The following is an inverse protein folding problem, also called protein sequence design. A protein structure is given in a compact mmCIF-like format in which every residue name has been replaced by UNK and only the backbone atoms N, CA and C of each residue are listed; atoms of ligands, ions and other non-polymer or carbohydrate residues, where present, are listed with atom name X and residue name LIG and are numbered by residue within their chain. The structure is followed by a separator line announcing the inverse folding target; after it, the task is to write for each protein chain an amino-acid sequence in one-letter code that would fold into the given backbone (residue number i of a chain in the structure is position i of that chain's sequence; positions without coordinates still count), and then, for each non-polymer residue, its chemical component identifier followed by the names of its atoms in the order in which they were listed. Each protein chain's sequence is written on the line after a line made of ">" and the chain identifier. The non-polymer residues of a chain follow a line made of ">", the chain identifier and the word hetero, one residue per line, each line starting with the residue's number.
data_IF_314319948488
#
_entry.id   IF_314319948488
#
_cell.length_a   1.000
_cell.length_b   1.000
_cell.length_c   1.000
_cell.angle_alpha   90.00
_cell.angle_beta   90.00
_cell.angle_gamma   90.00
#
_symmetry.space_group_name_H-M   'P 1'
#
loop_
_entity.id
_entity.type
_entity.pdbx_description
1 polymer ?
2 branched ?
3 non-polymer ?
4 non-polymer ?
5 water ?
#
# COMPACT_ATOMS: atom_id res chain seq x y z
N UNK A 1 10.08 17.76 -32.89
CA UNK A 1 9.56 18.51 -31.73
C UNK A 1 9.35 17.59 -30.52
N UNK A 2 8.90 18.16 -29.41
CA UNK A 2 8.68 17.35 -28.21
C UNK A 2 7.21 17.03 -28.00
N UNK A 3 6.96 15.76 -27.68
CA UNK A 3 5.61 15.22 -27.56
C UNK A 3 4.83 15.82 -26.38
N UNK A 4 3.54 16.04 -26.60
CA UNK A 4 2.67 16.54 -25.55
C UNK A 4 1.67 15.47 -25.15
N UNK A 5 1.68 15.14 -23.86
CA UNK A 5 0.78 14.15 -23.30
C UNK A 5 0.69 14.37 -21.81
N UNK A 6 -0.28 13.71 -21.17
CA UNK A 6 -0.48 13.93 -19.74
C UNK A 6 -0.14 12.73 -18.86
N UNK A 7 0.74 12.96 -17.89
CA UNK A 7 1.00 12.01 -16.81
C UNK A 7 0.68 12.71 -15.50
N UNK A 8 0.58 11.94 -14.41
CA UNK A 8 0.20 12.49 -13.11
C UNK A 8 0.89 13.81 -12.79
N UNK A 9 0.07 14.75 -12.34
CA UNK A 9 0.53 16.07 -11.93
C UNK A 9 0.91 16.04 -10.44
N UNK A 10 2.20 16.22 -10.16
CA UNK A 10 2.75 16.18 -8.79
C UNK A 10 2.11 17.14 -7.80
N UNK A 11 1.45 18.18 -8.31
CA UNK A 11 0.88 19.18 -7.43
C UNK A 11 -0.63 19.11 -7.41
N UNK A 12 -1.14 17.89 -7.51
CA UNK A 12 -2.57 17.68 -7.44
C UNK A 12 -3.09 18.06 -6.07
N UNK A 13 -4.22 18.76 -6.04
CA UNK A 13 -4.87 19.16 -4.80
C UNK A 13 -6.33 18.82 -4.94
N UNK A 14 -7.11 19.08 -3.88
CA UNK A 14 -8.54 18.90 -3.94
C UNK A 14 -9.19 19.80 -5.01
N UNK A 15 -8.59 20.96 -5.27
CA UNK A 15 -9.19 21.87 -6.25
C UNK A 15 -9.09 21.36 -7.69
N UNK A 16 -8.28 20.33 -7.91
CA UNK A 16 -8.22 19.66 -9.20
C UNK A 16 -9.29 18.59 -9.35
N UNK A 17 -9.86 18.15 -8.23
CA UNK A 17 -10.80 17.01 -8.23
C UNK A 17 -12.18 17.38 -8.75
N UNK A 18 -12.90 16.36 -9.23
CA UNK A 18 -14.34 16.43 -9.49
C UNK A 18 -15.05 16.89 -8.22
N UNK A 19 -16.01 17.83 -8.34
CA UNK A 19 -16.80 18.27 -7.18
C UNK A 19 -17.36 17.12 -6.34
N UNK A 20 -17.70 16.02 -6.99
CA UNK A 20 -18.20 14.85 -6.29
C UNK A 20 -17.19 14.35 -5.26
N UNK A 21 -15.94 14.16 -5.67
CA UNK A 21 -14.89 13.67 -4.80
C UNK A 21 -14.38 14.77 -3.86
N UNK A 22 -14.54 16.01 -4.28
CA UNK A 22 -14.24 17.12 -3.40
C UNK A 22 -15.09 17.07 -2.13
N UNK A 23 -16.39 16.81 -2.24
CA UNK A 23 -17.28 16.78 -1.07
C UNK A 23 -16.93 15.63 -0.15
N UNK A 24 -16.60 14.49 -0.76
CA UNK A 24 -16.15 13.31 -0.03
C UNK A 24 -14.89 13.56 0.79
N UNK A 25 -13.86 14.13 0.15
CA UNK A 25 -12.64 14.58 0.84
C UNK A 25 -12.99 15.49 2.02
N UNK A 26 -13.78 16.52 1.74
CA UNK A 26 -14.26 17.45 2.77
C UNK A 26 -14.92 16.71 3.94
N UNK A 27 -15.77 15.74 3.63
CA UNK A 27 -16.51 15.03 4.68
C UNK A 27 -15.65 14.10 5.52
N UNK A 28 -14.59 13.52 4.95
CA UNK A 28 -13.70 12.69 5.74
C UNK A 28 -12.85 13.54 6.67
N UNK A 29 -12.57 14.77 6.24
CA UNK A 29 -11.87 15.74 7.06
C UNK A 29 -12.71 15.96 8.30
N UNK A 30 -14.02 16.02 8.11
CA UNK A 30 -14.95 16.38 9.16
C UNK A 30 -15.15 15.27 10.16
N UNK A 31 -15.56 14.09 9.69
CA UNK A 31 -15.63 12.96 10.60
C UNK A 31 -14.23 12.42 10.78
N UNK A 32 -13.51 13.02 11.72
CA UNK A 32 -12.13 12.64 11.98
C UNK A 32 -12.12 11.32 12.71
N UNK A 33 -12.39 10.24 11.98
CA UNK A 33 -12.66 8.93 12.60
C UNK A 33 -11.54 8.46 13.54
N UNK A 34 -10.30 8.70 13.14
CA UNK A 34 -9.17 8.18 13.86
C UNK A 34 -8.58 9.20 14.82
N UNK A 35 -9.31 10.31 15.00
CA UNK A 35 -8.99 11.28 16.03
C UNK A 35 -7.60 11.80 15.77
N UNK A 36 -7.36 12.16 14.51
CA UNK A 36 -6.09 12.73 14.11
C UNK A 36 -6.04 14.19 14.52
N UNK A 37 -4.91 14.59 15.08
CA UNK A 37 -4.58 16.00 15.21
C UNK A 37 -3.14 16.17 14.74
N UNK A 38 -2.97 16.59 13.49
CA UNK A 38 -1.63 16.72 12.98
C UNK A 38 -0.88 17.82 13.72
N UNK A 39 0.18 17.44 14.45
CA UNK A 39 0.97 18.39 15.21
C UNK A 39 2.40 18.52 14.67
N UNK A 40 2.62 18.05 13.45
CA UNK A 40 3.93 18.09 12.83
C UNK A 40 4.22 19.37 12.07
N UNK A 41 5.45 19.48 11.53
CA UNK A 41 6.08 20.66 10.93
C UNK A 41 5.14 21.63 10.18
N UNK A 42 4.03 21.15 9.64
CA UNK A 42 3.03 22.05 9.10
C UNK A 42 2.80 21.87 7.62
N UNK A 43 1.54 21.98 7.20
CA UNK A 43 1.07 21.67 5.84
C UNK A 43 1.87 22.38 4.75
N UNK A 44 2.60 21.61 3.96
CA UNK A 44 3.36 22.17 2.85
C UNK A 44 4.84 22.31 3.14
N UNK A 45 5.63 21.35 2.66
CA UNK A 45 7.08 21.40 2.79
C UNK A 45 7.75 20.73 1.60
N UNK A 46 8.82 21.37 1.09
CA UNK A 46 9.53 20.84 -0.06
C UNK A 46 10.78 20.02 0.28
N UNK A 47 10.90 18.86 -0.35
CA UNK A 47 12.04 17.96 -0.23
C UNK A 47 12.58 17.62 -1.62
N UNK A 48 13.90 17.48 -1.76
CA UNK A 48 14.46 16.86 -2.95
C UNK A 48 14.12 15.37 -2.90
N UNK A 49 14.03 14.72 -4.07
CA UNK A 49 13.74 13.29 -4.10
C UNK A 49 14.78 12.49 -3.31
N UNK A 50 16.04 12.90 -3.40
CA UNK A 50 17.10 12.26 -2.62
C UNK A 50 16.84 12.40 -1.12
N UNK A 51 16.52 13.62 -0.67
CA UNK A 51 16.29 13.89 0.76
C UNK A 51 15.00 13.26 1.28
N UNK A 52 13.96 13.27 0.45
CA UNK A 52 12.66 12.76 0.88
C UNK A 52 12.73 11.24 0.93
N UNK A 53 13.47 10.65 0.00
CA UNK A 53 13.63 9.20 0.04
C UNK A 53 14.31 8.79 1.34
N UNK A 54 15.23 9.65 1.79
CA UNK A 54 16.03 9.41 2.99
C UNK A 54 15.25 9.82 4.25
N UNK A 55 14.36 10.80 4.12
CA UNK A 55 13.43 11.15 5.19
C UNK A 55 12.34 10.09 5.35
N UNK A 56 12.17 9.27 4.33
CA UNK A 56 11.17 8.19 4.34
C UNK A 56 11.75 6.90 4.93
N UNK A 57 13.00 6.62 4.60
CA UNK A 57 13.72 5.48 5.13
C UNK A 57 13.87 5.63 6.65
N UNK A 58 14.18 6.85 7.08
CA UNK A 58 14.46 7.14 8.47
C UNK A 58 13.23 7.32 9.39
N UNK A 59 12.11 7.79 8.86
CA UNK A 59 10.95 8.14 9.70
C UNK A 59 9.73 7.22 9.56
N UNK A 60 9.93 6.08 8.89
CA UNK A 60 8.85 5.09 8.80
C UNK A 60 9.44 3.77 9.26
N UNK A 61 8.81 3.17 10.27
CA UNK A 61 9.32 1.91 10.78
C UNK A 61 8.49 0.79 10.21
N UNK A 62 8.98 0.20 9.13
CA UNK A 62 8.36 -0.98 8.57
C UNK A 62 8.70 -2.15 9.47
N UNK A 63 7.80 -2.46 10.40
CA UNK A 63 8.04 -3.59 11.29
C UNK A 63 6.73 -4.28 11.62
N UNK A 64 6.82 -5.55 11.97
CA UNK A 64 5.65 -6.41 12.14
C UNK A 64 5.52 -6.73 13.61
N UNK A 65 4.30 -6.99 14.05
CA UNK A 65 4.09 -7.38 15.43
C UNK A 65 4.86 -8.65 15.75
N UNK A 66 5.66 -8.58 16.82
CA UNK A 66 6.48 -9.71 17.23
C UNK A 66 6.01 -10.22 18.60
N UNK A 67 6.42 -11.44 18.92
CA UNK A 67 5.95 -12.12 20.12
C UNK A 67 6.49 -11.46 21.41
N UNK A 68 7.29 -10.41 21.25
CA UNK A 68 7.79 -9.63 22.40
C UNK A 68 6.86 -8.45 22.70
N UNK A 69 6.00 -8.08 21.76
CA UNK A 69 5.09 -6.95 21.93
C UNK A 69 3.79 -7.35 22.63
N UNK A 70 3.61 -6.81 23.82
CA UNK A 70 2.43 -7.07 24.64
C UNK A 70 1.19 -6.60 23.90
N UNK A 71 0.11 -7.39 23.91
CA UNK A 71 -0.14 -8.65 24.63
C UNK A 71 0.12 -9.92 23.81
N UNK A 72 0.93 -9.80 22.76
CA UNK A 72 1.23 -10.94 21.91
C UNK A 72 2.29 -11.85 22.55
N UNK A 73 2.70 -11.51 23.78
CA UNK A 73 3.53 -12.39 24.60
C UNK A 73 2.70 -13.24 25.57
N UNK A 74 1.37 -13.17 25.47
CA UNK A 74 0.53 -13.89 26.43
C UNK A 74 0.19 -15.29 25.94
N UNK A 75 -0.30 -16.12 26.85
CA UNK A 75 -0.49 -17.53 26.57
C UNK A 75 -1.41 -17.80 25.36
N UNK A 76 -2.45 -16.99 25.20
CA UNK A 76 -3.41 -17.23 24.14
C UNK A 76 -2.78 -17.04 22.76
N UNK A 77 -1.72 -16.24 22.70
CA UNK A 77 -1.04 -15.93 21.43
C UNK A 77 0.18 -16.78 21.18
N UNK A 78 0.36 -17.81 22.00
CA UNK A 78 1.52 -18.66 21.90
C UNK A 78 1.56 -19.37 20.54
N UNK A 79 2.70 -19.24 19.85
CA UNK A 79 2.94 -19.99 18.64
C UNK A 79 2.17 -19.47 17.44
N UNK A 80 1.51 -18.34 17.62
CA UNK A 80 0.66 -17.80 16.58
C UNK A 80 1.40 -16.91 15.59
N UNK A 81 2.35 -16.10 16.06
CA UNK A 81 3.10 -15.22 15.17
C UNK A 81 4.24 -16.02 14.56
N UNK A 82 4.72 -15.61 13.38
CA UNK A 82 5.83 -16.32 12.73
C UNK A 82 7.11 -16.23 13.57
N UNK A 83 7.84 -17.34 13.63
CA UNK A 83 9.07 -17.42 14.42
C UNK A 83 10.12 -16.46 13.89
N UNK A 84 10.25 -16.38 12.56
CA UNK A 84 11.30 -15.59 11.94
C UNK A 84 10.83 -14.22 11.51
N UNK A 85 11.78 -13.29 11.41
CA UNK A 85 11.49 -11.94 10.95
C UNK A 85 11.07 -12.01 9.49
N UNK A 86 10.22 -11.09 9.06
CA UNK A 86 9.80 -11.09 7.67
C UNK A 86 11.01 -10.90 6.77
N UNK A 87 11.89 -10.00 7.18
CA UNK A 87 13.19 -9.81 6.53
C UNK A 87 14.01 -11.08 6.40
N UNK A 88 13.76 -12.05 7.27
CA UNK A 88 14.42 -13.35 7.17
C UNK A 88 13.70 -14.19 6.13
N UNK A 89 12.37 -14.10 6.15
CA UNK A 89 11.52 -14.93 5.31
C UNK A 89 11.45 -14.37 3.88
N UNK A 90 11.68 -13.06 3.75
CA UNK A 90 11.46 -12.37 2.48
C UNK A 90 12.72 -11.71 1.89
N UNK A 91 13.27 -12.32 0.85
CA UNK A 91 14.45 -11.78 0.20
C UNK A 91 15.61 -11.69 1.18
N UNK A 92 16.41 -10.59 1.11
CA UNK A 92 16.22 -9.37 0.31
C UNK A 92 16.35 -9.63 -1.18
N UNK A 93 15.55 -8.93 -1.97
CA UNK A 93 15.39 -9.23 -3.39
C UNK A 93 15.94 -8.12 -4.28
N UNK A 94 16.15 -8.46 -5.55
CA UNK A 94 16.73 -7.54 -6.51
C UNK A 94 15.74 -6.76 -7.34
N UNK A 95 15.02 -7.44 -8.23
CA UNK A 95 13.96 -6.79 -8.99
C UNK A 95 12.64 -7.10 -8.33
N UNK A 96 11.87 -6.07 -8.01
CA UNK A 96 10.57 -6.28 -7.41
C UNK A 96 9.52 -5.42 -8.07
N UNK A 97 8.32 -5.97 -8.18
CA UNK A 97 7.20 -5.23 -8.73
C UNK A 97 6.09 -5.09 -7.71
N UNK A 98 5.41 -3.94 -7.75
CA UNK A 98 4.17 -3.75 -7.05
C UNK A 98 3.04 -3.65 -8.06
N UNK A 99 2.09 -4.57 -7.97
CA UNK A 99 0.91 -4.60 -8.82
C UNK A 99 -0.29 -3.93 -8.13
N UNK A 100 -0.68 -2.77 -8.63
CA UNK A 100 -1.83 -2.09 -8.07
C UNK A 100 -3.03 -2.88 -8.54
N UNK A 101 -4.22 -2.62 -8.03
CA UNK A 101 -5.37 -3.41 -8.49
C UNK A 101 -6.24 -2.71 -9.51
N UNK A 102 -5.79 -1.56 -9.99
CA UNK A 102 -6.55 -0.72 -10.93
C UNK A 102 -7.16 -1.44 -12.14
N UNK A 103 -8.31 -0.96 -12.61
CA UNK A 103 -8.93 -1.45 -13.83
C UNK A 103 -8.06 -1.15 -15.03
N UNK A 104 -7.18 -0.18 -14.88
CA UNK A 104 -6.33 0.24 -15.99
C UNK A 104 -5.33 -0.84 -16.40
N UNK A 105 -5.19 -1.89 -15.61
CA UNK A 105 -4.31 -2.96 -16.02
C UNK A 105 -4.88 -3.79 -17.14
N UNK A 106 -6.21 -3.73 -17.32
CA UNK A 106 -6.87 -4.58 -18.32
C UNK A 106 -6.29 -4.33 -19.69
N UNK A 107 -5.89 -5.43 -20.35
CA UNK A 107 -5.32 -5.40 -21.71
C UNK A 107 -4.05 -4.56 -21.81
N UNK A 108 -3.29 -4.52 -20.71
CA UNK A 108 -2.00 -3.83 -20.69
C UNK A 108 -0.84 -4.73 -21.11
N UNK A 109 -1.07 -6.04 -21.11
CA UNK A 109 -0.04 -7.03 -21.48
C UNK A 109 1.26 -6.97 -20.64
N UNK A 110 1.13 -6.65 -19.36
CA UNK A 110 2.28 -6.54 -18.46
C UNK A 110 2.71 -7.89 -17.89
N UNK A 111 1.82 -8.88 -18.00
CA UNK A 111 1.98 -10.20 -17.40
C UNK A 111 3.34 -10.89 -17.46
N UNK A 112 4.03 -10.78 -18.58
CA UNK A 112 5.35 -11.39 -18.70
C UNK A 112 6.40 -10.51 -18.01
N UNK A 113 6.25 -9.20 -18.15
CA UNK A 113 7.24 -8.28 -17.62
C UNK A 113 7.23 -8.31 -16.09
N UNK A 114 6.03 -8.30 -15.54
CA UNK A 114 5.83 -8.39 -14.08
C UNK A 114 6.40 -9.70 -13.54
N UNK A 115 6.28 -10.77 -14.33
CA UNK A 115 6.82 -12.09 -13.96
C UNK A 115 8.34 -12.14 -13.95
N UNK A 116 8.97 -11.13 -14.54
CA UNK A 116 10.42 -11.16 -14.66
C UNK A 116 11.13 -10.50 -13.47
N UNK A 117 10.37 -10.14 -12.45
CA UNK A 117 10.93 -9.67 -11.19
C UNK A 117 11.13 -10.83 -10.22
N UNK A 118 12.17 -10.76 -9.39
CA UNK A 118 12.43 -11.78 -8.36
C UNK A 118 11.26 -11.93 -7.37
N UNK A 119 10.47 -10.88 -7.21
CA UNK A 119 9.36 -10.90 -6.26
C UNK A 119 8.25 -9.93 -6.61
N UNK A 120 7.02 -10.39 -6.44
CA UNK A 120 5.84 -9.61 -6.80
C UNK A 120 4.85 -9.43 -5.66
N UNK A 121 4.44 -8.18 -5.45
CA UNK A 121 3.46 -7.79 -4.43
C UNK A 121 2.06 -7.43 -4.95
N UNK A 122 1.04 -8.10 -4.41
CA UNK A 122 -0.34 -7.87 -4.84
C UNK A 122 -1.18 -7.52 -3.62
N UNK A 123 -2.44 -7.12 -3.82
CA UNK A 123 -3.22 -6.60 -2.70
C UNK A 123 -4.54 -7.30 -2.50
N UNK A 124 -4.94 -7.42 -1.22
CA UNK A 124 -6.26 -7.93 -0.91
C UNK A 124 -6.61 -9.18 -1.71
N UNK A 125 -7.69 -9.14 -2.47
CA UNK A 125 -8.17 -10.31 -3.16
C UNK A 125 -7.89 -10.32 -4.65
N UNK A 126 -6.88 -9.56 -5.05
CA UNK A 126 -6.56 -9.42 -6.48
C UNK A 126 -6.07 -10.76 -6.99
N UNK A 127 -6.83 -11.36 -7.92
CA UNK A 127 -6.61 -12.73 -8.42
C UNK A 127 -5.66 -12.86 -9.60
N UNK A 128 -5.17 -14.08 -9.79
CA UNK A 128 -4.26 -14.44 -10.86
C UNK A 128 -4.99 -15.13 -12.00
N UNK A 129 -5.91 -16.03 -11.65
CA UNK A 129 -6.71 -16.77 -12.62
C UNK A 129 -7.41 -15.84 -13.60
N UNK A 130 -7.31 -16.14 -14.89
CA UNK A 130 -7.94 -15.40 -15.99
C UNK A 130 -7.26 -14.09 -16.38
N UNK A 131 -6.19 -13.74 -15.67
CA UNK A 131 -5.56 -12.43 -15.84
C UNK A 131 -4.05 -12.52 -16.01
N UNK A 132 -3.54 -13.75 -16.13
CA UNK A 132 -2.10 -13.95 -16.20
C UNK A 132 -1.38 -13.01 -17.18
N UNK A 133 -1.94 -12.83 -18.37
CA UNK A 133 -1.26 -12.05 -19.39
C UNK A 133 -1.24 -10.54 -19.14
N UNK A 134 -2.22 -10.05 -18.39
CA UNK A 134 -2.22 -8.66 -17.96
C UNK A 134 -1.50 -8.40 -16.63
N UNK A 135 -1.53 -9.37 -15.72
CA UNK A 135 -1.18 -9.13 -14.29
C UNK A 135 0.06 -9.90 -13.82
N UNK A 136 0.38 -11.00 -14.51
CA UNK A 136 1.41 -11.93 -14.08
C UNK A 136 0.80 -13.20 -13.47
N UNK A 137 1.66 -14.17 -13.13
CA UNK A 137 1.20 -15.42 -12.51
C UNK A 137 1.73 -15.60 -11.06
N UNK A 138 2.77 -14.85 -10.70
CA UNK A 138 3.44 -15.06 -9.42
C UNK A 138 2.98 -14.12 -8.31
N UNK A 139 2.82 -14.67 -7.11
CA UNK A 139 2.51 -13.89 -5.92
C UNK A 139 3.52 -14.27 -4.86
N UNK A 140 4.42 -13.36 -4.50
CA UNK A 140 5.38 -13.64 -3.42
C UNK A 140 4.91 -13.00 -2.11
N UNK A 141 4.50 -11.73 -2.16
CA UNK A 141 3.89 -11.08 -0.99
C UNK A 141 2.52 -10.52 -1.31
N UNK A 142 1.56 -10.78 -0.44
CA UNK A 142 0.24 -10.19 -0.58
C UNK A 142 -0.11 -9.35 0.67
N UNK A 143 -0.28 -8.04 0.50
CA UNK A 143 -0.69 -7.15 1.61
C UNK A 143 -2.21 -6.97 1.61
N UNK A 144 -2.85 -7.24 2.75
CA UNK A 144 -4.31 -7.17 2.84
C UNK A 144 -4.75 -6.28 3.97
N UNK A 145 -5.92 -5.66 3.84
CA UNK A 145 -6.46 -4.89 4.94
C UNK A 145 -7.25 -5.79 5.89
N UNK A 146 -7.45 -5.32 7.11
CA UNK A 146 -8.07 -6.14 8.14
C UNK A 146 -9.54 -6.39 7.88
N UNK A 147 -10.16 -5.54 7.06
CA UNK A 147 -11.58 -5.69 6.76
C UNK A 147 -11.81 -6.97 6.00
N UNK A 148 -10.90 -7.26 5.07
CA UNK A 148 -10.99 -8.44 4.23
C UNK A 148 -10.81 -9.69 5.08
N UNK A 149 -9.86 -9.66 6.01
CA UNK A 149 -9.60 -10.82 6.87
C UNK A 149 -10.77 -11.02 7.84
N UNK A 150 -11.32 -9.92 8.33
CA UNK A 150 -12.48 -10.01 9.20
C UNK A 150 -13.76 -10.44 8.50
N UNK A 151 -14.09 -9.81 7.37
CA UNK A 151 -15.42 -10.00 6.79
C UNK A 151 -15.51 -10.79 5.47
N UNK A 152 -14.43 -10.86 4.69
CA UNK A 152 -14.47 -11.64 3.45
C UNK A 152 -14.37 -13.14 3.67
N UNK A 153 -15.53 -13.81 3.69
CA UNK A 153 -15.61 -15.24 3.96
C UNK A 153 -14.73 -16.06 3.02
N UNK A 154 -14.46 -15.49 1.84
CA UNK A 154 -13.60 -16.15 0.88
C UNK A 154 -12.15 -16.21 1.37
N UNK A 155 -11.78 -15.38 2.34
CA UNK A 155 -10.39 -15.37 2.79
C UNK A 155 -9.93 -16.68 3.40
N UNK A 156 -10.81 -17.32 4.16
CA UNK A 156 -10.47 -18.61 4.74
C UNK A 156 -10.61 -19.77 3.75
N UNK A 157 -11.10 -19.49 2.54
CA UNK A 157 -11.44 -20.56 1.57
C UNK A 157 -10.62 -20.58 0.28
N UNK A 158 -10.49 -19.43 -0.37
CA UNK A 158 -9.92 -19.40 -1.73
C UNK A 158 -8.44 -19.73 -1.76
N UNK A 159 -8.07 -20.66 -2.63
CA UNK A 159 -6.71 -21.16 -2.73
C UNK A 159 -5.68 -20.09 -3.08
N UNK A 160 -6.13 -18.93 -3.53
CA UNK A 160 -5.20 -17.89 -3.97
C UNK A 160 -4.38 -17.27 -2.83
N UNK A 161 -5.02 -17.04 -1.70
CA UNK A 161 -4.33 -16.44 -0.58
C UNK A 161 -3.18 -17.34 -0.07
N UNK A 162 -3.25 -18.62 -0.40
CA UNK A 162 -2.30 -19.60 0.08
C UNK A 162 -0.93 -19.56 -0.59
N UNK A 163 -0.72 -18.54 -1.42
CA UNK A 163 0.55 -18.36 -2.09
C UNK A 163 1.37 -17.23 -1.45
N UNK A 164 2.64 -17.50 -1.18
CA UNK A 164 3.56 -16.48 -0.73
C UNK A 164 3.41 -16.02 0.72
N UNK A 165 3.96 -14.84 1.00
CA UNK A 165 3.92 -14.26 2.35
C UNK A 165 2.73 -13.32 2.46
N UNK A 166 1.96 -13.48 3.52
CA UNK A 166 0.83 -12.58 3.72
C UNK A 166 1.14 -11.58 4.80
N UNK A 167 0.48 -10.43 4.70
CA UNK A 167 0.56 -9.40 5.72
C UNK A 167 -0.85 -8.81 5.84
N UNK A 168 -1.34 -8.65 7.06
CA UNK A 168 -2.58 -7.93 7.31
C UNK A 168 -2.27 -6.62 8.05
N UNK A 169 -3.02 -5.56 7.77
CA UNK A 169 -2.88 -4.32 8.51
C UNK A 169 -4.23 -3.76 8.81
N UNK A 170 -4.27 -2.91 9.82
CA UNK A 170 -5.50 -2.43 10.43
C UNK A 170 -5.23 -1.00 10.84
N UNK A 171 -6.16 -0.10 10.50
CA UNK A 171 -6.08 1.32 10.87
C UNK A 171 -6.34 1.44 12.39
N UNK A 172 -5.45 2.08 13.13
CA UNK A 172 -5.65 2.32 14.57
C UNK A 172 -6.02 3.78 14.81
N UNK A 173 -6.44 4.08 16.04
CA UNK A 173 -6.50 5.47 16.48
C UNK A 173 -5.13 6.13 16.26
N UNK A 174 -5.13 7.40 15.84
CA UNK A 174 -3.90 8.10 15.50
C UNK A 174 -2.95 8.07 16.68
N UNK A 175 -1.66 7.83 16.43
CA UNK A 175 -0.62 7.74 17.50
C UNK A 175 -0.91 6.74 18.64
N UNK A 176 -1.67 5.69 18.34
CA UNK A 176 -2.00 4.69 19.36
C UNK A 176 -0.91 3.62 19.38
N UNK A 177 -0.52 3.16 20.56
CA UNK A 177 0.47 2.09 20.68
C UNK A 177 -0.23 0.73 20.60
N UNK A 178 0.56 -0.34 20.62
CA UNK A 178 0.01 -1.64 20.32
C UNK A 178 -1.12 -2.07 21.30
N UNK A 179 -0.90 -1.92 22.61
CA UNK A 179 -1.97 -2.40 23.50
C UNK A 179 -3.28 -1.64 23.35
N UNK A 180 -3.21 -0.32 23.16
CA UNK A 180 -4.43 0.45 22.99
C UNK A 180 -5.07 0.00 21.70
N UNK A 181 -4.26 -0.22 20.67
CA UNK A 181 -4.80 -0.61 19.37
C UNK A 181 -5.47 -1.97 19.46
N UNK A 182 -4.83 -2.89 20.17
CA UNK A 182 -5.32 -4.25 20.30
C UNK A 182 -6.71 -4.26 20.92
N UNK A 183 -6.93 -3.37 21.88
CA UNK A 183 -8.22 -3.26 22.54
C UNK A 183 -9.29 -2.65 21.63
N UNK A 184 -8.85 -1.83 20.67
CA UNK A 184 -9.75 -1.10 19.78
C UNK A 184 -9.29 -1.12 18.30
N UNK A 185 -9.31 -2.31 17.68
CA UNK A 185 -8.90 -2.41 16.29
C UNK A 185 -10.04 -1.92 15.37
N UNK A 186 -9.71 -1.45 14.16
CA UNK A 186 -10.77 -0.99 13.27
C UNK A 186 -11.63 -2.16 12.85
N UNK A 187 -11.00 -3.25 12.38
CA UNK A 187 -11.72 -4.52 12.29
C UNK A 187 -11.11 -5.56 13.22
N UNK A 188 -11.95 -6.39 13.82
CA UNK A 188 -11.48 -7.42 14.72
C UNK A 188 -11.08 -8.70 13.96
N UNK A 189 -9.88 -8.68 13.41
CA UNK A 189 -9.42 -9.73 12.53
C UNK A 189 -8.70 -10.83 13.30
N UNK A 190 -8.36 -10.56 14.56
CA UNK A 190 -7.60 -11.53 15.37
C UNK A 190 -8.14 -12.94 15.34
N UNK A 191 -9.46 -13.09 15.45
CA UNK A 191 -10.05 -14.44 15.39
C UNK A 191 -9.73 -15.18 14.09
N UNK A 192 -9.86 -14.48 12.97
CA UNK A 192 -9.70 -15.09 11.66
C UNK A 192 -8.22 -15.30 11.33
N UNK A 193 -7.39 -14.33 11.70
CA UNK A 193 -5.94 -14.52 11.62
C UNK A 193 -5.51 -15.81 12.32
N UNK A 194 -6.01 -16.02 13.53
CA UNK A 194 -5.70 -17.24 14.26
C UNK A 194 -6.22 -18.44 13.49
N UNK A 195 -7.45 -18.33 13.00
CA UNK A 195 -8.10 -19.46 12.37
C UNK A 195 -7.38 -19.87 11.09
N UNK A 196 -6.91 -18.87 10.34
CA UNK A 196 -6.08 -19.11 9.17
C UNK A 196 -4.77 -19.79 9.58
N UNK A 197 -4.13 -19.21 10.59
CA UNK A 197 -2.87 -19.72 11.09
C UNK A 197 -2.90 -21.22 11.37
N UNK A 198 -4.02 -21.69 11.92
CA UNK A 198 -4.26 -23.12 12.15
C UNK A 198 -4.28 -23.88 10.82
N UNK A 199 -4.94 -23.29 9.82
CA UNK A 199 -5.10 -23.93 8.52
C UNK A 199 -3.79 -23.99 7.72
N UNK A 200 -2.99 -22.94 7.81
CA UNK A 200 -1.74 -22.89 7.06
C UNK A 200 -0.53 -22.49 7.90
N UNK A 201 -0.10 -23.36 8.82
CA UNK A 201 1.01 -23.09 9.75
C UNK A 201 2.29 -22.76 9.01
N UNK A 202 2.47 -23.39 7.86
CA UNK A 202 3.68 -23.24 7.05
C UNK A 202 3.85 -21.88 6.35
N UNK A 203 2.75 -21.21 6.01
CA UNK A 203 2.92 -19.97 5.24
C UNK A 203 3.00 -18.71 6.09
N UNK A 204 4.10 -17.97 5.91
CA UNK A 204 4.38 -16.79 6.74
C UNK A 204 3.27 -15.77 6.61
N UNK A 205 2.75 -15.33 7.75
CA UNK A 205 1.62 -14.41 7.81
C UNK A 205 1.90 -13.42 8.92
N UNK A 206 2.15 -12.18 8.55
CA UNK A 206 2.56 -11.17 9.51
C UNK A 206 1.45 -10.15 9.75
N UNK A 207 1.53 -9.44 10.86
CA UNK A 207 0.63 -8.34 11.15
C UNK A 207 1.49 -7.08 11.16
N UNK A 208 1.11 -6.09 10.38
CA UNK A 208 1.81 -4.82 10.38
C UNK A 208 1.60 -4.09 11.71
N UNK A 209 2.66 -3.50 12.26
CA UNK A 209 2.47 -2.66 13.46
C UNK A 209 1.54 -1.49 13.10
N UNK A 210 0.63 -1.12 14.00
CA UNK A 210 -0.37 -0.06 13.79
C UNK A 210 0.27 1.31 13.62
N UNK A 211 1.46 1.47 14.16
CA UNK A 211 2.17 2.74 14.05
C UNK A 211 2.63 3.04 12.62
N UNK A 212 2.89 2.01 11.82
CA UNK A 212 3.49 2.26 10.50
C UNK A 212 2.64 3.14 9.57
N UNK A 213 1.33 2.84 9.41
CA UNK A 213 0.58 3.68 8.46
C UNK A 213 0.53 5.16 8.85
N UNK A 214 0.56 5.47 10.15
CA UNK A 214 0.46 6.86 10.56
C UNK A 214 1.80 7.55 10.44
N UNK A 215 2.88 6.80 10.57
CA UNK A 215 4.19 7.38 10.37
C UNK A 215 4.29 7.81 8.91
N UNK A 216 3.69 7.05 8.03
CA UNK A 216 3.75 7.41 6.62
C UNK A 216 2.81 8.59 6.36
N UNK A 217 1.66 8.60 7.05
CA UNK A 217 0.69 9.69 6.91
C UNK A 217 1.25 11.02 7.32
N UNK A 218 2.06 11.04 8.36
CA UNK A 218 2.60 12.30 8.86
C UNK A 218 3.37 12.98 7.73
N UNK A 219 4.12 12.19 6.98
CA UNK A 219 5.00 12.73 5.95
C UNK A 219 4.14 13.28 4.81
N UNK A 220 3.10 12.52 4.45
CA UNK A 220 2.12 12.95 3.47
C UNK A 220 1.54 14.31 3.82
N UNK A 221 0.89 14.41 4.96
CA UNK A 221 0.31 15.66 5.44
C UNK A 221 1.32 16.77 5.46
N UNK A 222 2.55 16.43 5.85
CA UNK A 222 3.61 17.42 5.89
C UNK A 222 3.97 17.90 4.48
N UNK A 223 3.92 17.00 3.51
CA UNK A 223 4.25 17.35 2.14
C UNK A 223 3.17 18.20 1.48
N UNK A 224 1.91 17.81 1.69
CA UNK A 224 0.82 18.34 0.90
C UNK A 224 0.48 19.80 1.24
N UNK A 225 0.00 20.57 0.25
CA UNK A 225 -0.23 21.99 0.47
C UNK A 225 -1.51 22.23 1.26
N UNK A 226 -2.19 21.15 1.62
CA UNK A 226 -3.45 21.28 2.33
C UNK A 226 -3.75 20.04 3.17
N UNK A 227 -4.79 20.13 3.98
CA UNK A 227 -5.21 19.00 4.80
C UNK A 227 -5.64 17.84 3.93
N UNK A 228 -5.10 16.66 4.22
CA UNK A 228 -5.43 15.45 3.51
C UNK A 228 -6.40 14.63 4.37
N UNK A 229 -7.10 13.69 3.75
CA UNK A 229 -7.97 12.79 4.49
C UNK A 229 -7.23 12.25 5.69
N UNK A 230 -7.84 12.37 6.88
CA UNK A 230 -7.24 11.87 8.11
C UNK A 230 -7.48 10.38 8.25
N UNK A 231 -7.26 9.65 7.19
CA UNK A 231 -7.39 8.21 7.21
C UNK A 231 -6.05 7.68 6.74
N UNK A 232 -5.65 6.50 7.20
CA UNK A 232 -4.34 5.97 6.80
C UNK A 232 -4.16 5.86 5.27
N UNK A 233 -2.89 5.82 4.83
CA UNK A 233 -2.58 5.62 3.42
C UNK A 233 -3.18 4.30 2.90
N UNK A 234 -3.33 4.20 1.57
CA UNK A 234 -3.93 3.02 0.95
C UNK A 234 -2.98 1.82 1.08
N UNK A 235 -3.50 0.61 0.96
CA UNK A 235 -2.59 -0.55 0.97
C UNK A 235 -1.48 -0.37 -0.07
N UNK A 236 -1.82 0.25 -1.19
CA UNK A 236 -0.83 0.46 -2.24
C UNK A 236 0.37 1.28 -1.79
N UNK A 237 0.16 2.38 -1.10
CA UNK A 237 1.31 3.16 -0.64
C UNK A 237 2.14 2.39 0.40
N UNK A 238 1.47 1.73 1.34
CA UNK A 238 2.19 0.96 2.37
C UNK A 238 2.97 -0.15 1.70
N UNK A 239 2.37 -0.74 0.67
CA UNK A 239 3.01 -1.80 -0.07
C UNK A 239 4.25 -1.28 -0.79
N UNK A 240 4.18 -0.07 -1.33
CA UNK A 240 5.36 0.53 -1.95
C UNK A 240 6.47 0.66 -0.91
N UNK A 241 6.15 1.26 0.24
CA UNK A 241 7.14 1.44 1.29
C UNK A 241 7.73 0.10 1.75
N UNK A 242 6.88 -0.91 1.83
CA UNK A 242 7.34 -2.22 2.27
C UNK A 242 8.36 -2.76 1.29
N UNK A 243 7.97 -2.86 0.02
CA UNK A 243 8.89 -3.38 -0.99
C UNK A 243 10.17 -2.58 -1.06
N UNK A 244 10.08 -1.28 -0.83
CA UNK A 244 11.29 -0.47 -0.74
C UNK A 244 12.21 -0.95 0.39
N UNK A 245 11.62 -1.45 1.48
CA UNK A 245 12.44 -1.95 2.59
C UNK A 245 13.10 -3.29 2.26
N UNK A 246 12.63 -3.98 1.22
CA UNK A 246 13.06 -5.35 0.91
C UNK A 246 13.71 -5.51 -0.46
N UNK A 247 13.75 -4.44 -1.24
CA UNK A 247 14.18 -4.57 -2.63
C UNK A 247 15.19 -3.50 -3.00
N UNK A 248 16.00 -3.77 -4.02
CA UNK A 248 16.86 -2.74 -4.55
C UNK A 248 16.07 -1.82 -5.46
N UNK A 249 15.16 -2.43 -6.23
CA UNK A 249 14.44 -1.71 -7.27
C UNK A 249 12.94 -2.05 -7.21
N UNK A 250 12.11 -1.03 -7.07
CA UNK A 250 10.68 -1.27 -7.17
C UNK A 250 10.02 -0.61 -8.38
N UNK A 251 9.44 -1.47 -9.20
CA UNK A 251 8.69 -0.99 -10.35
C UNK A 251 7.25 -1.10 -9.90
N UNK A 252 6.53 0.01 -9.98
CA UNK A 252 5.15 0.03 -9.54
C UNK A 252 4.20 0.40 -10.70
N UNK A 253 3.23 -0.47 -10.93
CA UNK A 253 2.39 -0.44 -12.11
C UNK A 253 0.96 0.01 -11.82
N UNK A 254 0.45 0.85 -12.71
CA UNK A 254 -0.88 1.46 -12.62
C UNK A 254 -1.27 2.00 -11.24
N UNK A 255 -0.29 2.49 -10.51
CA UNK A 255 -0.60 3.30 -9.33
C UNK A 255 -0.75 4.69 -9.93
N UNK A 256 0.36 5.25 -10.40
CA UNK A 256 0.27 6.37 -11.33
C UNK A 256 -0.34 5.79 -12.60
N UNK A 257 -1.48 6.35 -13.03
CA UNK A 257 -2.24 5.77 -14.13
C UNK A 257 -1.57 5.99 -15.48
N UNK A 258 -1.73 5.03 -16.38
CA UNK A 258 -1.25 5.16 -17.73
C UNK A 258 -2.34 5.79 -18.57
N UNK A 259 -2.22 5.65 -19.88
CA UNK A 259 -3.21 6.16 -20.82
C UNK A 259 -4.46 5.33 -20.74
N UNK A 260 -4.36 4.19 -20.07
CA UNK A 260 -5.53 3.33 -19.90
C UNK A 260 -6.38 3.73 -18.67
N UNK A 261 -6.02 4.85 -18.05
CA UNK A 261 -6.79 5.45 -16.96
C UNK A 261 -8.29 5.25 -17.18
N UNK A 262 -8.98 4.64 -16.22
CA UNK A 262 -10.39 4.37 -16.44
C UNK A 262 -11.19 4.43 -15.14
N UNK A 263 -12.49 4.63 -15.25
CA UNK A 263 -13.31 4.62 -14.05
C UNK A 263 -13.43 3.24 -13.45
N UNK A 264 -13.35 2.20 -14.29
CA UNK A 264 -13.39 0.82 -13.77
C UNK A 264 -12.44 0.65 -12.62
N UNK A 265 -13.01 0.46 -11.43
CA UNK A 265 -12.24 0.50 -10.21
C UNK A 265 -11.14 -0.58 -10.13
N UNK A 266 -11.48 -1.81 -10.47
CA UNK A 266 -10.52 -2.93 -10.38
C UNK A 266 -10.46 -3.73 -11.68
N UNK A 267 -9.35 -4.43 -11.93
CA UNK A 267 -9.23 -5.24 -13.14
C UNK A 267 -10.05 -6.51 -13.04
N UNK A 268 -10.35 -6.93 -11.81
CA UNK A 268 -11.07 -8.18 -11.59
C UNK A 268 -12.53 -7.94 -11.21
N UNK A 269 -12.90 -6.68 -11.05
CA UNK A 269 -14.28 -6.30 -10.78
C UNK A 269 -14.82 -5.53 -11.97
N UNK A 270 -16.14 -5.40 -12.05
CA UNK A 270 -16.74 -4.79 -13.21
C UNK A 270 -17.32 -3.39 -12.94
N UNK A 271 -17.24 -2.92 -11.70
CA UNK A 271 -17.94 -1.70 -11.31
C UNK A 271 -17.09 -0.46 -11.48
N UNK A 272 -17.75 0.67 -11.77
CA UNK A 272 -17.05 1.93 -12.06
C UNK A 272 -16.94 2.78 -10.81
N UNK A 273 -15.75 3.35 -10.55
CA UNK A 273 -15.58 4.34 -9.51
C UNK A 273 -14.25 5.14 -9.65
N UNK A 274 -14.36 6.42 -9.97
CA UNK A 274 -13.20 7.27 -10.14
C UNK A 274 -12.39 7.38 -8.83
N UNK A 275 -13.11 7.28 -7.71
CA UNK A 275 -12.50 7.39 -6.39
C UNK A 275 -11.42 6.35 -6.15
N UNK A 276 -11.52 5.18 -6.78
CA UNK A 276 -10.47 4.17 -6.63
C UNK A 276 -9.13 4.64 -7.19
N UNK A 277 -9.16 5.46 -8.23
CA UNK A 277 -7.95 5.98 -8.85
C UNK A 277 -7.50 7.28 -8.16
N UNK A 278 -8.46 8.13 -7.81
CA UNK A 278 -8.14 9.47 -7.31
C UNK A 278 -8.21 9.62 -5.77
N UNK A 279 -8.92 8.72 -5.11
CA UNK A 279 -8.99 8.75 -3.66
C UNK A 279 -10.34 9.20 -3.14
N UNK A 280 -10.78 8.57 -2.05
CA UNK A 280 -11.97 8.98 -1.32
C UNK A 280 -11.65 8.84 0.18
N UNK A 281 -11.70 7.62 0.70
CA UNK A 281 -11.22 7.32 2.05
C UNK A 281 -9.72 7.56 2.18
N UNK A 282 -8.90 6.98 1.31
CA UNK A 282 -7.46 7.19 1.46
C UNK A 282 -7.01 8.50 0.86
N UNK A 283 -5.90 9.04 1.36
CA UNK A 283 -5.28 10.21 0.73
C UNK A 283 -4.47 9.81 -0.52
N UNK A 284 -5.10 8.98 -1.34
CA UNK A 284 -4.50 8.40 -2.53
C UNK A 284 -3.93 9.45 -3.45
N UNK A 285 -4.60 10.59 -3.51
CA UNK A 285 -4.19 11.65 -4.42
C UNK A 285 -2.81 12.14 -4.01
N UNK A 286 -2.57 12.26 -2.72
CA UNK A 286 -1.30 12.81 -2.26
C UNK A 286 -0.20 11.76 -2.29
N UNK A 287 -0.58 10.50 -2.14
CA UNK A 287 0.36 9.39 -2.27
C UNK A 287 0.91 9.36 -3.69
N UNK A 288 0.04 9.62 -4.67
CA UNK A 288 0.49 9.60 -6.05
C UNK A 288 1.37 10.79 -6.42
N UNK A 289 1.07 11.96 -5.86
CA UNK A 289 2.01 13.09 -5.97
C UNK A 289 3.38 12.65 -5.46
N UNK A 290 3.35 11.91 -4.37
CA UNK A 290 4.58 11.48 -3.76
C UNK A 290 5.34 10.52 -4.67
N UNK A 291 4.63 9.51 -5.15
CA UNK A 291 5.29 8.47 -5.93
C UNK A 291 5.76 9.12 -7.23
N UNK A 292 4.94 10.02 -7.77
CA UNK A 292 5.34 10.75 -8.96
C UNK A 292 6.53 11.63 -8.64
N UNK A 293 6.59 12.15 -7.42
CA UNK A 293 7.73 12.99 -7.09
C UNK A 293 9.04 12.21 -6.97
N UNK A 294 8.95 11.01 -6.41
CA UNK A 294 10.13 10.16 -6.26
C UNK A 294 10.45 9.35 -7.51
N UNK A 295 9.59 9.45 -8.53
CA UNK A 295 9.77 8.65 -9.73
C UNK A 295 11.10 8.92 -10.46
N UNK A 296 11.83 7.84 -10.75
CA UNK A 296 13.12 7.92 -11.42
C UNK A 296 12.99 7.57 -12.90
N UNK A 297 11.76 7.28 -13.32
CA UNK A 297 11.50 6.92 -14.70
C UNK A 297 11.12 8.11 -15.55
N UNK A 298 10.85 7.85 -16.83
CA UNK A 298 10.47 8.92 -17.75
C UNK A 298 8.97 9.11 -17.72
N UNK A 299 8.50 10.21 -18.30
CA UNK A 299 7.08 10.44 -18.39
C UNK A 299 6.46 9.50 -19.41
N UNK A 300 7.26 9.06 -20.36
CA UNK A 300 6.79 8.11 -21.36
C UNK A 300 6.49 6.77 -20.71
N UNK A 301 7.35 6.37 -19.78
CA UNK A 301 7.12 5.14 -19.01
C UNK A 301 5.79 5.17 -18.25
N UNK A 302 5.38 6.35 -17.78
CA UNK A 302 4.08 6.44 -17.14
C UNK A 302 2.94 6.36 -18.16
N UNK A 303 3.05 7.09 -19.28
CA UNK A 303 1.96 7.15 -20.26
C UNK A 303 1.70 5.76 -20.83
N UNK A 304 2.76 5.11 -21.26
CA UNK A 304 2.66 3.82 -21.95
C UNK A 304 2.53 2.59 -21.06
N UNK A 305 3.24 2.59 -19.93
CA UNK A 305 3.43 1.39 -19.13
C UNK A 305 2.76 1.49 -17.75
N UNK A 306 2.36 2.71 -17.38
CA UNK A 306 1.79 2.97 -16.06
C UNK A 306 2.86 2.70 -15.02
N UNK A 307 4.13 2.79 -15.45
CA UNK A 307 5.23 2.36 -14.64
C UNK A 307 6.01 3.52 -14.03
N UNK A 308 6.10 3.49 -12.70
CA UNK A 308 6.99 4.37 -11.97
C UNK A 308 8.13 3.52 -11.48
N UNK A 309 9.31 4.11 -11.34
CA UNK A 309 10.43 3.38 -10.76
C UNK A 309 10.98 4.12 -9.57
N UNK A 310 10.87 3.49 -8.41
CA UNK A 310 11.47 4.01 -7.19
C UNK A 310 12.60 3.09 -6.72
N UNK A 311 13.67 3.68 -6.20
CA UNK A 311 14.77 2.83 -5.73
C UNK A 311 14.49 2.33 -4.32
N UNK A 312 15.03 1.16 -3.98
CA UNK A 312 14.83 0.59 -2.66
C UNK A 312 15.70 1.27 -1.63
N UNK A 313 15.29 1.19 -0.36
CA UNK A 313 16.03 1.83 0.71
C UNK A 313 17.48 1.36 0.76
N UNK A 314 17.69 0.06 0.53
CA UNK A 314 19.03 -0.54 0.63
C UNK A 314 20.08 0.17 -0.23
N UNK A 315 19.60 0.95 -1.20
CA UNK A 315 20.47 1.56 -2.21
C UNK A 315 20.48 3.10 -2.19
N UNK A 316 20.28 3.68 -1.01
CA UNK A 316 20.02 5.11 -0.88
C UNK A 316 21.27 5.91 -0.44
N UNK A 317 21.13 7.22 -0.22
CA UNK A 317 22.24 8.04 0.29
C UNK A 317 22.13 8.37 1.79
N UNK A 318 23.28 8.70 2.38
CA UNK A 318 23.47 9.10 3.79
C UNK A 318 22.33 8.79 4.74
#
# INVERSE_FOLDING_TARGET
>A
PEASFQVWNKDSSSKNLIPRLQKIWKNYLSMNKYKVSYKGPGPGIKFSAEALRCHLRDHVNVSMVEVTDFPFNTSEWEGYLPKESIRTKAGPWGRCAVVSSAGSLKSSQLGREIDDHDAVLRFNGAPTANFQQDVGTKTTIRLMNSQLVTTEKRFLKDSLYNEGILIVWDPSVYHSDIPKWYQNPDYNFFNNYKTYRKLHPNQPFYILKPQMPWELWDILQEISPEEIQPNPPSSGMLGIIIMMTLCDQVDIYEFLPSKRKTDVCYYYQKFFDSACTMGAYHPLLYEKNLVKHLNQGTDEDIYLLGKATLPGFRTIHC
#
